data_IF_613699032676
#
_entry.id   IF_613699032676
#
_cell.length_a   1.000
_cell.length_b   1.000
_cell.length_c   1.000
_cell.angle_alpha   90.00
_cell.angle_beta   90.00
_cell.angle_gamma   90.00
#
_symmetry.space_group_name_H-M   'P 1'
#
loop_
_entity.id
_entity.type
_entity.pdbx_description
1 polymer ?
#
# COMPACT_ATOMS: atom_id res chain seq x y z
N UNK A 1 -1.76 8.15 5.90
CA UNK A 1 -3.22 8.20 5.87
C UNK A 1 -3.48 7.01 4.81
N UNK A 2 -4.00 5.74 5.20
CA UNK A 2 -4.30 4.23 4.73
C UNK A 2 -6.19 4.99 4.16
N UNK A 3 -6.00 5.28 3.32
CA UNK A 3 -7.08 5.42 1.80
C UNK A 3 -7.95 3.94 1.54
N UNK A 4 -9.07 3.95 2.46
CA UNK A 4 -9.89 2.32 1.87
C UNK A 4 -10.80 3.42 0.95
N UNK A 5 -10.80 2.41 -0.20
CA UNK A 5 -11.88 3.09 -0.98
C UNK A 5 -12.36 1.32 -2.01
N UNK A 6 -13.75 1.48 -2.64
CA UNK A 6 -14.20 0.57 -3.35
C UNK A 6 -13.42 0.73 -4.96
N UNK A 7 -12.72 1.94 -5.40
CA UNK A 7 -12.58 2.56 -6.59
C UNK A 7 -11.23 3.36 -6.72
N UNK A 8 -10.54 3.09 -7.48
CA UNK A 8 -9.17 3.76 -7.91
C UNK A 8 -9.75 5.36 -7.58
N UNK A 9 -8.89 6.12 -6.62
CA UNK A 9 -8.94 7.87 -6.34
C UNK A 9 -8.22 8.30 -7.23
N UNK A 10 -8.58 9.26 -7.68
CA UNK A 10 -7.61 10.53 -8.74
C UNK A 10 -6.24 10.97 -8.06
N UNK A 11 -5.21 11.32 -8.40
CA UNK A 11 -4.20 11.93 -7.87
C UNK A 11 -4.50 13.87 -7.21
N UNK A 12 -5.68 13.96 -8.08
CA UNK A 12 -6.00 15.58 -7.37
C UNK A 12 -7.22 15.03 -6.12
N UNK A 13 -7.26 14.29 -5.92
CA UNK A 13 -8.24 14.09 -4.85
C UNK A 13 -7.38 13.28 -3.36
N UNK A 14 -5.99 12.87 -3.98
CA UNK A 14 -5.31 12.24 -2.83
C UNK A 14 -4.21 13.87 -2.49
N UNK A 15 -4.31 14.61 -3.32
CA UNK A 15 -3.59 15.98 -2.87
C UNK A 15 -4.58 16.53 -2.21
N UNK A 16 -5.91 16.97 -2.09
CA UNK A 16 -6.79 17.58 -1.22
C UNK A 16 -6.81 16.77 0.04
N UNK A 17 -6.61 15.83 -0.22
CA UNK A 17 -6.78 14.93 1.19
C UNK A 17 -5.15 14.90 2.01
N UNK A 18 -4.12 14.95 1.24
CA UNK A 18 -3.11 15.40 1.97
C UNK A 18 -2.83 16.85 2.19
N UNK A 19 -3.33 17.89 1.38
CA UNK A 19 -3.70 19.09 2.36
C UNK A 19 -4.57 19.31 3.23
N UNK A 20 -5.84 18.68 3.34
CA UNK A 20 -6.51 19.02 4.77
C UNK A 20 -6.12 18.13 5.91
N UNK A 21 -4.92 17.27 5.92
CA UNK A 21 -4.92 16.69 6.82
C UNK A 21 -3.20 16.79 7.18
N UNK A 22 -2.98 17.78 6.65
CA UNK A 22 -1.74 17.73 6.88
C UNK A 22 -0.60 17.00 6.81
N UNK A 23 -0.27 15.78 5.49
CA UNK A 23 0.26 14.79 5.05
C UNK A 23 1.26 15.20 4.00
N UNK A 24 2.29 14.82 3.73
CA UNK A 24 3.20 14.62 2.43
C UNK A 24 1.74 14.07 1.78
N UNK A 25 1.98 14.41 -0.13
CA UNK A 25 1.14 13.97 -1.05
C UNK A 25 1.49 12.29 -1.14
N UNK A 26 2.66 11.56 -0.98
CA UNK A 26 2.83 10.25 -1.44
C UNK A 26 2.44 10.06 0.58
N UNK A 27 2.48 10.49 1.60
CA UNK A 27 1.44 9.45 2.20
C UNK A 27 0.20 9.10 2.34
N UNK A 28 -0.63 9.88 1.29
CA UNK A 28 -1.93 9.29 0.70
C UNK A 28 -2.04 7.86 -0.03
N UNK A 29 -2.18 7.09 1.24
CA UNK A 29 -1.82 5.47 0.35
C UNK A 29 -3.24 5.10 0.08
N UNK A 30 -3.37 4.34 -0.80
CA UNK A 30 -4.63 3.78 -1.16
C UNK A 30 -4.52 2.10 -0.74
N UNK A 31 -5.48 2.02 -0.79
CA UNK A 31 -5.88 0.47 0.34
C UNK A 31 -7.17 0.15 -0.67
N UNK A 32 -7.19 -0.69 -1.40
CA UNK A 32 -8.56 -0.70 -2.42
C UNK A 32 -9.37 -2.37 -1.67
N UNK A 33 -10.42 -2.20 -1.96
CA UNK A 33 -10.58 -3.57 -1.73
C UNK A 33 -10.31 -5.22 -2.59
N UNK A 34 -9.35 -5.63 -1.99
CA UNK A 34 -9.25 -7.00 -2.61
C UNK A 34 -10.09 -8.50 -2.34
N UNK A 35 -10.05 -9.21 -3.29
CA UNK A 35 -9.99 -10.36 -3.41
C UNK A 35 -9.83 -11.38 -2.54
N UNK A 36 -8.70 -11.32 -2.26
CA UNK A 36 -8.08 -12.01 -0.98
C UNK A 36 -7.55 -11.47 -0.09
N UNK A 37 -7.19 -11.21 1.69
CA UNK A 37 -7.27 -10.67 2.40
C UNK A 37 -5.45 -10.38 2.71
N UNK A 38 -4.73 -12.08 1.70
CA UNK A 38 -3.04 -11.65 2.09
C UNK A 38 -2.90 -11.00 1.18
N UNK A 39 -3.69 -10.68 -0.08
CA UNK A 39 -2.88 -9.86 -1.13
C UNK A 39 -2.68 -8.39 -0.52
N UNK A 40 -3.65 -8.17 0.57
CA UNK A 40 -2.86 -6.48 1.28
C UNK A 40 -1.92 -6.09 1.42
N UNK A 41 -1.62 -7.09 1.77
CA UNK A 41 0.45 -6.80 1.92
C UNK A 41 1.46 -6.39 1.07
N UNK A 42 0.91 -6.84 -0.01
CA UNK A 42 1.51 -6.81 -1.49
C UNK A 42 1.03 -5.23 -2.11
N UNK A 43 -0.26 -4.96 -1.99
CA UNK A 43 -0.80 -3.80 -2.32
C UNK A 43 -0.15 -2.57 -1.83
N UNK A 44 -0.32 -2.95 -0.65
CA UNK A 44 0.26 -1.87 0.23
C UNK A 44 1.91 -1.40 0.10
N UNK A 45 2.78 -2.31 -0.52
CA UNK A 45 4.16 -2.31 -1.14
C UNK A 45 3.95 -1.73 -1.93
N UNK A 46 3.33 -2.33 -3.16
CA UNK A 46 3.07 -1.25 -4.04
C UNK A 46 3.08 0.43 -4.55
N UNK A 47 2.26 0.56 -3.26
CA UNK A 47 2.09 2.12 -3.09
C UNK A 47 3.03 2.76 -1.87
N UNK A 48 3.98 1.76 -1.65
CA UNK A 48 5.31 2.45 -1.17
C UNK A 48 5.17 2.59 0.34
N UNK A 49 4.58 1.75 1.19
CA UNK A 49 3.74 2.15 2.57
C UNK A 49 5.23 2.08 3.51
N UNK A 50 5.75 0.69 3.21
CA UNK A 50 6.80 0.55 4.13
C UNK A 50 8.02 1.42 3.94
N UNK A 51 8.32 1.62 2.51
CA UNK A 51 9.46 2.90 2.29
C UNK A 51 9.02 4.02 2.66
N UNK A 52 8.34 4.78 2.92
CA UNK A 52 7.45 5.94 3.81
C UNK A 52 7.60 5.95 4.86
N UNK A 53 7.28 4.49 6.17
CA UNK A 53 7.87 4.47 6.95
C UNK A 53 8.94 4.52 7.34
N UNK A 54 9.80 3.45 6.45
CA UNK A 54 11.42 3.52 7.30
C UNK A 54 12.42 4.73 6.92
N UNK A 55 11.57 5.76 5.70
CA UNK A 55 11.84 6.95 4.99
C UNK A 55 11.78 8.44 6.47
N UNK A 56 10.71 7.49 7.20
CA UNK A 56 9.83 8.57 8.48
C UNK A 56 10.64 8.47 9.53
N UNK A 57 11.03 7.16 9.84
CA UNK A 57 12.33 6.82 10.87
C UNK A 57 13.61 6.66 10.82
N UNK A 58 13.69 7.27 9.35
CA UNK A 58 15.72 7.45 8.96
C UNK A 58 16.26 5.50 9.21
N UNK A 59 15.33 4.56 9.28
CA UNK A 59 16.05 3.14 8.83
C UNK A 59 16.52 3.08 7.74
N UNK A 60 17.55 2.79 7.63
CA UNK A 60 18.60 1.74 6.44
C UNK A 60 18.32 0.17 6.61
N UNK A 61 17.15 0.08 5.23
CA UNK A 61 17.09 -1.58 5.67
C UNK A 61 17.15 -1.86 4.43
N UNK A 62 16.92 -3.21 4.02
CA UNK A 62 17.13 -3.96 2.97
C UNK A 62 15.86 -3.86 2.31
N UNK A 63 15.90 -3.88 0.96
CA UNK A 63 13.94 -4.34 0.47
C UNK A 63 13.60 -5.61 1.10
N UNK A 64 12.29 -5.70 1.22
CA UNK A 64 11.70 -6.52 2.06
C UNK A 64 11.92 -7.88 0.71
N UNK A 65 11.90 -9.39 1.32
CA UNK A 65 12.30 -10.38 0.60
C UNK A 65 10.47 -10.82 0.12
N UNK A 66 9.37 -10.92 -0.23
CA UNK A 66 7.84 -11.33 0.07
C UNK A 66 8.12 -12.24 -1.38
N UNK A 67 9.07 -13.07 -1.73
CA UNK A 67 8.78 -14.01 -2.33
C UNK A 67 7.97 -15.08 -1.91
N UNK A 68 8.06 -15.76 -0.84
CA UNK A 68 7.16 -16.95 -0.26
C UNK A 68 6.19 -16.33 -0.22
N UNK A 69 5.68 -15.01 0.26
CA UNK A 69 4.20 -14.52 0.43
C UNK A 69 3.25 -14.24 -1.00
N UNK A 70 4.01 -14.02 -1.39
CA UNK A 70 4.01 -14.01 -3.17
C UNK A 70 3.56 -15.23 -3.88
N UNK A 71 4.18 -16.39 -3.43
CA UNK A 71 4.12 -17.90 -4.16
C UNK A 71 2.63 -18.22 -3.29
N UNK A 72 2.17 -18.09 -2.01
CA UNK A 72 1.42 -17.97 -1.45
C UNK A 72 0.12 -17.18 -1.34
N UNK A 73 0.03 -16.20 -2.10
CA UNK A 73 -1.03 -15.55 -2.51
C UNK A 73 -1.45 -15.75 -4.25
N UNK A 74 -0.24 -16.54 -4.90
CA UNK A 74 -0.56 -16.82 -5.91
C UNK A 74 -1.44 -17.98 -5.91
N UNK A 75 -1.43 -19.06 -4.86
CA UNK A 75 -1.82 -20.42 -5.10
C UNK A 75 -2.99 -20.16 -4.47
N UNK A 76 -3.06 -19.37 -3.27
CA UNK A 76 -4.35 -18.94 -3.23
C UNK A 76 -5.76 -18.62 -3.90
N UNK A 77 -5.36 -17.34 -4.89
CA UNK A 77 -5.88 -16.72 -5.49
C UNK A 77 -6.17 -17.82 -6.86
N UNK A 78 -4.98 -18.93 -7.12
CA UNK A 78 -5.50 -20.01 -8.18
C UNK A 78 -6.92 -20.98 -8.01
N UNK A 79 -6.94 -20.69 -6.64
CA UNK A 79 -8.10 -21.91 -6.19
C UNK A 79 -9.66 -21.05 -5.59
N UNK A 80 -9.61 -20.22 -6.23
CA UNK A 80 -10.78 -19.32 -6.49
C UNK A 80 -11.18 -19.50 -7.60
#
# INVERSE_FOLDING_TARGET
IVLRSERPVGEEQKKKIALFCNVDEDCVIQNLDLPLLYSVPLALKDEKLDDIVCRHFHLDTQKADLADWTNMVNTALSLT
#
